data_IF_109425198865
#
_entry.id   IF_109425198865
#
_cell.length_a   1.000
_cell.length_b   1.000
_cell.length_c   1.000
_cell.angle_alpha   90.00
_cell.angle_beta   90.00
_cell.angle_gamma   90.00
#
_symmetry.space_group_name_H-M   'P 1'
#
loop_
_entity.id
_entity.type
_entity.pdbx_description
1 polymer ?
#
# COMPACT_ATOMS: atom_id res chain seq x y z
N UNK A 1 5.52 -5.44 -20.75
CA UNK A 1 4.54 -5.80 -21.62
C UNK A 1 5.03 -7.26 -22.60
N UNK A 2 4.37 -8.26 -22.55
CA UNK A 2 4.83 -9.27 -23.62
C UNK A 2 5.07 -8.89 -25.18
N UNK A 3 6.30 -8.29 -25.42
CA UNK A 3 6.70 -7.51 -26.63
C UNK A 3 8.32 -8.47 -27.09
N UNK A 4 8.58 -8.91 -25.61
CA UNK A 4 10.05 -9.99 -25.74
C UNK A 4 9.66 -11.53 -25.53
N UNK A 5 10.50 -12.53 -25.52
CA UNK A 5 10.16 -13.61 -25.36
C UNK A 5 11.45 -14.18 -24.92
N UNK A 6 11.62 -15.18 -23.87
CA UNK A 6 13.12 -15.51 -23.40
C UNK A 6 13.00 -16.97 -24.39
N UNK A 7 13.95 -17.68 -24.19
CA UNK A 7 14.26 -18.89 -24.44
C UNK A 7 13.11 -20.03 -23.44
N UNK A 8 13.31 -19.47 -22.40
CA UNK A 8 12.27 -20.23 -21.57
C UNK A 8 10.58 -20.00 -22.24
N UNK A 9 10.20 -19.17 -22.25
CA UNK A 9 8.94 -18.69 -22.40
C UNK A 9 8.96 -19.31 -24.23
N UNK A 10 10.03 -19.40 -24.70
CA UNK A 10 9.56 -20.23 -26.50
C UNK A 10 9.61 -21.90 -25.94
N UNK A 11 9.88 -22.42 -24.45
CA UNK A 11 9.60 -23.61 -24.20
C UNK A 11 11.28 -24.58 -24.73
N UNK A 12 12.25 -23.98 -25.13
CA UNK A 12 13.67 -24.60 -25.28
C UNK A 12 13.86 -25.66 -24.80
N UNK A 13 13.94 -26.62 -25.42
CA UNK A 13 14.72 -27.89 -24.17
C UNK A 13 15.47 -27.57 -23.51
N UNK A 14 15.89 -28.09 -21.99
CA UNK A 14 16.57 -28.13 -21.31
C UNK A 14 16.63 -26.57 -20.27
N UNK A 15 15.59 -25.80 -20.78
CA UNK A 15 15.30 -24.40 -20.28
C UNK A 15 14.57 -24.70 -19.09
N UNK A 16 14.92 -24.30 -18.10
CA UNK A 16 14.06 -23.97 -16.99
C UNK A 16 13.88 -22.34 -16.42
N UNK A 17 12.96 -22.07 -15.89
CA UNK A 17 12.66 -20.54 -15.02
C UNK A 17 14.09 -20.27 -14.03
N UNK A 18 14.24 -19.21 -14.14
CA UNK A 18 14.79 -18.65 -12.50
C UNK A 18 14.23 -17.57 -12.01
N UNK A 19 14.24 -17.46 -10.45
CA UNK A 19 13.71 -16.39 -10.12
C UNK A 19 14.25 -14.99 -9.85
N UNK A 20 13.76 -13.83 -10.44
CA UNK A 20 14.45 -13.14 -10.44
C UNK A 20 14.95 -12.15 -9.14
N UNK A 21 16.07 -11.86 -9.68
CA UNK A 21 16.60 -11.46 -7.85
C UNK A 21 16.20 -10.20 -7.84
N UNK A 22 15.57 -9.11 -8.76
CA UNK A 22 15.42 -8.07 -8.37
C UNK A 22 13.96 -7.97 -7.67
N UNK A 23 13.16 -9.29 -8.01
CA UNK A 23 11.86 -9.23 -7.57
C UNK A 23 12.23 -9.81 -6.12
N UNK A 24 12.91 -10.71 -5.73
CA UNK A 24 13.35 -10.79 -4.24
C UNK A 24 13.76 -9.70 -3.40
N UNK A 25 14.80 -8.63 -4.01
CA UNK A 25 15.62 -7.65 -3.27
C UNK A 25 14.03 -6.86 -2.96
N UNK A 26 13.07 -6.76 -3.82
CA UNK A 26 11.60 -5.74 -3.63
C UNK A 26 10.83 -6.32 -2.05
N UNK A 27 10.91 -7.55 -2.34
CA UNK A 27 9.97 -8.23 -1.46
C UNK A 27 10.60 -8.02 0.06
N UNK A 28 12.53 -8.51 0.12
CA UNK A 28 12.67 -8.48 1.55
C UNK A 28 12.94 -6.98 2.37
N UNK A 29 13.19 -5.79 0.95
CA UNK A 29 12.64 -4.29 1.44
C UNK A 29 11.17 -4.08 1.90
N UNK A 30 10.55 -4.46 1.84
CA UNK A 30 9.17 -4.47 1.53
C UNK A 30 9.03 -5.02 3.22
N UNK A 31 9.62 -6.19 3.13
CA UNK A 31 9.39 -6.79 4.44
C UNK A 31 9.96 -6.64 5.78
N UNK A 32 11.32 -5.47 5.92
CA UNK A 32 12.13 -5.01 6.39
C UNK A 32 10.97 -3.64 6.81
N UNK A 33 10.41 -2.68 5.66
CA UNK A 33 9.15 -1.65 6.16
C UNK A 33 8.15 -1.80 6.71
N UNK A 34 8.25 -3.46 6.87
CA UNK A 34 6.48 -3.84 7.47
C UNK A 34 7.23 -4.02 8.94
N UNK A 35 8.84 -3.91 9.33
CA UNK A 35 8.91 -4.58 10.54
C UNK A 35 8.87 -6.18 10.66
N UNK A 36 9.01 -6.58 9.27
CA UNK A 36 8.48 -8.55 9.31
C UNK A 36 9.78 -9.10 9.37
N UNK A 37 9.93 -10.57 10.02
CA UNK A 37 10.74 -11.67 9.74
C UNK A 37 11.42 -11.39 7.94
N UNK A 38 12.48 -12.07 7.98
CA UNK A 38 12.44 -12.33 6.59
C UNK A 38 12.73 -14.05 7.06
N UNK A 39 12.21 -15.06 5.96
CA UNK A 39 12.92 -16.14 6.25
C UNK A 39 13.74 -16.55 5.18
N UNK A 40 14.73 -17.23 5.76
CA UNK A 40 15.94 -17.80 5.13
C UNK A 40 15.85 -18.62 3.90
N UNK A 41 14.91 -19.43 4.30
CA UNK A 41 13.99 -20.52 3.26
C UNK A 41 12.97 -19.91 2.85
N UNK A 42 13.05 -19.92 1.48
CA UNK A 42 11.34 -20.12 0.72
C UNK A 42 11.25 -20.89 -0.13
N UNK A 43 10.02 -21.49 -0.59
CA UNK A 43 9.66 -22.16 -1.80
C UNK A 43 8.54 -21.76 -2.44
N UNK A 44 8.65 -21.83 -3.71
CA UNK A 44 7.19 -21.41 -4.68
C UNK A 44 6.32 -22.37 -4.74
N UNK A 45 5.68 -22.40 -4.48
CA UNK A 45 4.27 -23.17 -4.74
C UNK A 45 3.19 -23.04 -5.98
N UNK A 46 2.62 -24.02 -6.76
CA UNK A 46 1.55 -23.94 -8.35
C UNK A 46 0.68 -24.06 -7.42
N UNK A 47 -0.19 -22.58 -6.85
CA UNK A 47 -1.67 -22.59 -6.71
C UNK A 47 -2.44 -22.69 -8.42
N UNK A 48 -3.32 -23.93 -7.76
CA UNK A 48 -4.04 -24.72 -9.81
C UNK A 48 -5.04 -23.72 -9.32
N UNK A 49 -5.75 -23.00 -10.34
CA UNK A 49 -7.06 -23.08 -10.61
C UNK A 49 -6.70 -22.46 -11.92
N UNK A 50 -8.58 -22.25 -12.85
CA UNK A 50 -8.30 -22.28 -14.48
C UNK A 50 -9.59 -21.20 -14.98
N UNK A 51 -8.78 -20.13 -15.17
CA UNK A 51 -9.33 -19.09 -15.75
C UNK A 51 -9.05 -18.69 -17.15
N UNK A 52 -9.28 -17.79 -18.54
CA UNK A 52 -9.10 -17.78 -19.70
C UNK A 52 -7.93 -16.38 -19.39
N UNK A 53 -7.69 -15.73 -18.52
CA UNK A 53 -6.88 -15.22 -18.30
C UNK A 53 -5.48 -15.53 -17.15
N UNK A 54 -5.52 -16.86 -16.63
CA UNK A 54 -4.40 -17.84 -16.67
C UNK A 54 -4.70 -18.91 -17.08
N UNK A 55 -3.86 -19.19 -18.26
CA UNK A 55 -3.53 -19.65 -19.48
C UNK A 55 -3.03 -21.51 -19.45
N UNK A 56 -1.38 -20.83 -18.38
CA UNK A 56 -1.40 -21.86 -17.90
C UNK A 56 -1.95 -23.10 -17.10
N UNK A 57 -3.08 -22.43 -16.32
CA UNK A 57 -4.14 -23.23 -15.71
C UNK A 57 -3.16 -23.01 -14.06
N UNK A 58 -2.34 -22.38 -13.53
CA UNK A 58 -1.87 -22.18 -12.69
C UNK A 58 -0.96 -20.78 -12.22
N UNK A 59 -0.61 -20.41 -10.79
CA UNK A 59 -0.12 -19.22 -10.87
C UNK A 59 0.56 -19.60 -9.87
N UNK A 60 2.57 -19.13 -10.18
CA UNK A 60 3.24 -18.91 -9.10
C UNK A 60 3.04 -18.77 -8.30
N UNK A 61 2.82 -18.69 -6.56
CA UNK A 61 2.77 -18.50 -5.39
C UNK A 61 3.94 -18.84 -4.43
N UNK A 62 3.81 -18.25 -3.27
CA UNK A 62 4.05 -18.95 -2.23
C UNK A 62 3.48 -19.89 -1.36
N UNK A 63 2.99 -20.53 -0.38
CA UNK A 63 2.03 -21.13 0.71
C UNK A 63 2.39 -21.28 1.92
N UNK A 64 3.10 -22.30 1.91
CA UNK A 64 3.52 -22.65 3.55
C UNK A 64 4.74 -21.80 3.92
N UNK A 65 5.81 -21.86 3.13
CA UNK A 65 7.16 -21.27 3.19
C UNK A 65 7.10 -19.75 2.62
N UNK A 66 6.35 -18.44 2.65
CA UNK A 66 6.76 -17.19 2.20
C UNK A 66 7.96 -16.57 2.38
N UNK A 67 8.49 -15.63 1.76
CA UNK A 67 9.79 -14.84 1.57
C UNK A 67 9.85 -14.43 3.08
N UNK A 68 8.52 -13.65 3.39
CA UNK A 68 8.42 -12.88 4.66
C UNK A 68 7.21 -13.16 5.58
N UNK A 69 7.91 -13.27 6.76
CA UNK A 69 6.75 -13.84 7.68
C UNK A 69 6.23 -12.58 8.62
N UNK A 70 5.98 -13.09 9.96
CA UNK A 70 5.22 -11.73 10.37
C UNK A 70 5.89 -10.82 10.62
N UNK A 71 5.52 -9.80 10.91
CA UNK A 71 5.65 -8.25 10.93
C UNK A 71 4.52 -7.16 11.52
N UNK A 72 4.70 -5.91 11.68
CA UNK A 72 3.94 -5.36 12.05
C UNK A 72 3.97 -3.56 11.66
N UNK A 73 3.09 -3.20 11.44
CA UNK A 73 2.61 -1.76 11.02
C UNK A 73 1.95 -1.03 12.09
N UNK A 74 2.57 -0.17 12.88
CA UNK A 74 2.13 1.32 13.54
C UNK A 74 1.38 2.35 13.16
N UNK A 75 0.09 2.48 13.29
CA UNK A 75 -0.73 3.24 12.80
C UNK A 75 -1.24 4.55 13.82
N UNK A 76 -1.12 5.63 13.58
CA UNK A 76 -0.86 7.01 14.00
C UNK A 76 -2.58 7.35 13.93
N UNK A 77 -3.42 7.19 15.09
CA UNK A 77 -4.86 7.69 15.11
C UNK A 77 -4.89 8.34 16.05
N UNK A 78 -6.39 9.24 16.44
CA UNK A 78 -6.54 10.62 17.04
C UNK A 78 -6.31 9.92 18.87
N UNK A 79 -6.54 8.78 18.91
CA UNK A 79 -6.83 8.00 20.32
C UNK A 79 -5.52 7.52 20.64
N UNK A 80 -4.48 7.44 19.67
CA UNK A 80 -3.51 7.47 20.38
C UNK A 80 -2.73 6.05 18.90
N UNK A 81 -1.45 5.56 19.73
CA UNK A 81 -0.92 4.31 18.10
C UNK A 81 -1.51 3.00 18.29
N UNK A 82 -2.01 2.87 17.17
CA UNK A 82 -2.84 0.96 17.38
C UNK A 82 -1.57 -0.09 16.10
N UNK A 83 -0.94 -0.76 16.65
CA UNK A 83 -0.42 -1.97 16.01
C UNK A 83 -1.23 -2.43 14.99
N UNK A 84 -1.38 -3.08 14.07
CA UNK A 84 -1.85 -4.36 13.21
C UNK A 84 -0.56 -5.14 12.86
N UNK A 85 -0.94 -6.29 12.85
CA UNK A 85 0.16 -7.54 12.80
C UNK A 85 0.04 -8.02 11.23
N UNK A 86 1.14 -8.13 10.41
CA UNK A 86 1.22 -8.16 9.33
C UNK A 86 1.27 -10.41 8.99
N UNK A 87 0.47 -11.26 8.55
CA UNK A 87 0.38 -12.33 8.78
C UNK A 87 2.23 -12.61 8.39
N UNK A 88 2.07 -12.11 6.14
CA UNK A 88 3.21 -12.70 5.85
C UNK A 88 3.22 -11.61 4.77
N UNK A 89 4.21 -11.58 3.70
CA UNK A 89 4.39 -11.25 2.42
C UNK A 89 4.62 -12.40 1.78
N UNK A 90 4.01 -12.41 0.80
CA UNK A 90 4.87 -13.60 -0.06
C UNK A 90 4.57 -12.83 -2.02
N UNK A 91 5.71 -13.45 -2.60
CA UNK A 91 5.76 -13.31 -4.36
C UNK A 91 4.79 -13.86 -4.93
N UNK A 92 4.17 -13.99 -6.02
CA UNK A 92 3.37 -14.49 -6.54
C UNK A 92 3.57 -14.02 -8.26
N UNK A 93 3.04 -14.68 -9.07
CA UNK A 93 2.86 -13.76 -10.45
C UNK A 93 1.09 -13.47 -10.79
N UNK A 94 1.12 -12.15 -11.44
CA UNK A 94 -0.16 -11.41 -11.29
C UNK A 94 -0.63 -12.10 -12.76
N UNK A 95 -1.92 -12.37 -12.82
CA UNK A 95 -2.52 -12.80 -14.02
C UNK A 95 -2.91 -11.84 -14.99
N UNK A 96 -3.79 -12.47 -15.98
CA UNK A 96 -3.98 -11.81 -17.13
C UNK A 96 -5.54 -10.80 -16.74
N UNK A 97 -6.05 -9.69 -17.27
CA UNK A 97 -7.54 -9.56 -17.18
C UNK A 97 -8.36 -9.72 -18.04
N UNK A 98 -9.51 -10.28 -17.33
CA UNK A 98 -10.27 -10.74 -18.58
C UNK A 98 -11.77 -9.09 -18.45
N UNK A 99 -12.59 -9.20 -19.82
CA UNK A 99 -12.99 -7.52 -19.81
C UNK A 99 -14.24 -8.35 -20.53
N UNK A 100 -15.42 -7.50 -19.88
CA UNK A 100 -16.76 -7.88 -20.24
C UNK A 100 -17.30 -7.42 -20.42
N UNK A 101 -17.16 -5.84 -20.23
CA UNK A 101 -17.72 -4.85 -20.74
C UNK A 101 -17.94 -3.88 -22.14
N UNK A 102 -16.66 -4.54 -22.83
CA UNK A 102 -16.81 -3.95 -24.12
C UNK A 102 -17.48 -4.85 -25.65
N UNK A 103 -17.59 -6.08 -24.99
CA UNK A 103 -18.47 -6.96 -26.38
C UNK A 103 -19.38 -6.94 -25.33
N UNK A 104 -20.78 -7.46 -25.63
CA UNK A 104 -21.51 -8.11 -25.15
C UNK A 104 -21.66 -9.77 -24.96
N UNK A 105 -21.32 -10.04 -26.23
CA UNK A 105 -21.03 -11.38 -27.04
C UNK A 105 -19.92 -12.39 -26.34
N UNK A 106 -18.48 -11.64 -26.00
CA UNK A 106 -17.05 -12.44 -25.86
C UNK A 106 -16.72 -11.40 -24.95
N UNK A 107 -15.79 -12.08 -23.89
CA UNK A 107 -14.82 -11.63 -23.24
C UNK A 107 -13.71 -11.74 -23.69
N UNK A 108 -13.21 -10.65 -23.50
CA UNK A 108 -11.51 -10.09 -24.15
C UNK A 108 -10.56 -10.73 -23.01
N UNK A 109 -9.76 -11.08 -23.85
CA UNK A 109 -8.64 -11.47 -22.78
C UNK A 109 -6.97 -10.73 -22.74
N UNK A 110 -6.72 -9.93 -21.72
CA UNK A 110 -6.28 -9.21 -21.80
C UNK A 110 -4.59 -9.25 -21.18
N UNK A 111 -3.46 -10.09 -21.74
CA UNK A 111 -2.46 -10.92 -20.95
C UNK A 111 -0.97 -9.76 -20.92
N UNK A 112 -1.40 -8.82 -20.80
CA UNK A 112 -0.06 -7.74 -20.66
C UNK A 112 0.87 -8.05 -19.08
N UNK A 113 -0.43 -8.32 -18.29
CA UNK A 113 0.02 -8.13 -16.75
C UNK A 113 0.40 -9.76 -16.50
N UNK A 114 0.22 -10.98 -17.23
CA UNK A 114 -0.03 -12.09 -17.02
C UNK A 114 1.72 -12.45 -16.95
N UNK A 115 2.37 -12.88 -15.20
CA UNK A 115 3.86 -13.59 -15.05
C UNK A 115 4.14 -11.95 -14.59
N UNK A 116 3.83 -10.69 -14.79
CA UNK A 116 4.33 -9.60 -13.99
C UNK A 116 4.35 -10.07 -12.04
N UNK A 117 5.59 -9.84 -11.61
CA UNK A 117 5.92 -9.90 -10.24
C UNK A 117 4.97 -9.45 -9.53
N UNK A 118 4.08 -9.82 -8.53
CA UNK A 118 2.86 -9.37 -7.87
C UNK A 118 3.67 -9.50 -6.23
N UNK A 119 3.68 -8.73 -5.20
CA UNK A 119 3.27 -8.58 -3.62
C UNK A 119 2.20 -9.24 -3.14
N UNK A 120 2.03 -9.99 -2.69
CA UNK A 120 0.56 -10.20 -1.70
C UNK A 120 0.70 -10.20 -0.54
N UNK A 121 0.30 -9.18 0.79
CA UNK A 121 0.78 -8.61 1.58
C UNK A 121 -0.65 -8.52 2.91
N UNK A 122 -0.50 -10.02 3.47
CA UNK A 122 -1.89 -10.13 4.59
C UNK A 122 -1.48 -9.60 6.14
N UNK A 123 -2.99 -9.21 6.35
CA UNK A 123 -2.64 -8.96 7.52
C UNK A 123 -3.55 -9.75 8.67
N UNK A 124 -3.32 -9.41 9.41
CA UNK A 124 -4.13 -9.94 10.63
C UNK A 124 -4.85 -9.47 10.71
N UNK A 125 -6.25 -10.08 11.55
CA UNK A 125 -7.64 -9.27 11.48
C UNK A 125 -7.51 -8.22 12.58
N UNK A 126 -7.02 -7.80 12.66
CA UNK A 126 -6.52 -6.51 14.01
C UNK A 126 -7.63 -5.20 13.90
N UNK A 127 -7.81 -4.84 12.27
CA UNK A 127 -9.00 -3.60 12.12
C UNK A 127 -10.08 -3.51 12.61
N UNK A 128 -11.00 -2.70 12.92
CA UNK A 128 -11.92 -2.57 14.01
C UNK A 128 -12.75 -1.25 13.26
N UNK A 129 -12.05 -0.32 12.88
CA UNK A 129 -13.00 0.80 12.10
C UNK A 129 -12.14 1.34 10.63
N UNK A 130 -13.34 2.06 10.47
CA UNK A 130 -13.22 2.91 8.75
C UNK A 130 -11.94 3.91 8.79
N UNK A 131 -11.35 4.34 9.96
CA UNK A 131 -10.52 5.29 10.20
C UNK A 131 -9.06 4.27 10.09
N UNK A 132 -9.34 3.31 11.06
CA UNK A 132 -8.06 1.97 11.49
C UNK A 132 -7.75 1.65 9.73
N UNK A 133 -8.71 1.57 8.60
CA UNK A 133 -8.30 0.87 7.34
C UNK A 133 -7.91 2.19 7.00
N UNK A 134 -8.50 3.22 6.60
CA UNK A 134 -7.94 4.94 5.70
C UNK A 134 -6.78 4.74 6.55
N UNK A 135 -6.24 4.59 7.71
CA UNK A 135 -4.46 4.80 8.48
C UNK A 135 -4.24 4.07 7.64
N UNK A 136 -4.02 2.02 7.63
CA UNK A 136 -3.51 1.17 7.47
C UNK A 136 -2.95 1.18 5.77
N UNK A 137 -3.99 1.61 4.75
CA UNK A 137 -4.00 1.95 3.93
C UNK A 137 -3.50 2.72 3.30
N UNK A 138 -2.77 3.70 3.81
CA UNK A 138 -2.14 5.10 3.38
C UNK A 138 -0.90 4.89 3.97
N UNK A 139 -0.78 4.16 4.92
CA UNK A 139 0.62 4.14 5.41
C UNK A 139 1.36 3.16 5.11
N UNK A 140 0.41 1.37 4.44
CA UNK A 140 0.94 0.89 3.62
C UNK A 140 1.67 1.67 2.58
N UNK A 141 0.67 2.36 1.44
CA UNK A 141 1.34 3.27 0.58
C UNK A 141 2.13 4.05 0.63
N UNK A 142 2.20 4.77 1.94
CA UNK A 142 3.50 5.74 1.95
C UNK A 142 4.71 5.25 2.40
N UNK A 143 4.76 3.44 3.20
CA UNK A 143 6.29 2.64 3.20
C UNK A 143 6.63 2.01 1.51
N UNK A 144 5.69 1.63 1.02
CA UNK A 144 6.22 1.10 -0.23
C UNK A 144 6.62 2.48 -1.27
N UNK A 145 6.16 3.33 -1.35
CA UNK A 145 6.74 4.56 -2.15
C UNK A 145 7.86 4.85 -1.53
N UNK A 146 8.17 4.71 0.12
CA UNK A 146 9.49 5.22 0.27
C UNK A 146 10.53 4.27 0.05
N UNK A 147 10.52 3.21 0.05
CA UNK A 147 11.13 1.95 -0.96
C UNK A 147 11.04 1.96 -2.04
N UNK A 148 10.80 2.51 -2.66
CA UNK A 148 10.13 2.76 -4.17
C UNK A 148 10.15 1.20 -4.68
N UNK A 149 9.39 0.15 -3.83
CA UNK A 149 8.72 -0.88 -4.09
C UNK A 149 7.57 -0.82 -4.73
N UNK A 150 6.85 0.15 -4.91
CA UNK A 150 5.26 0.77 -5.30
C UNK A 150 5.40 1.91 -5.34
N UNK A 151 4.54 2.34 -6.55
CA UNK A 151 3.88 3.99 -6.81
C UNK A 151 2.88 3.79 -5.48
N UNK A 152 1.95 3.22 -5.56
CA UNK A 152 0.58 3.44 -5.13
C UNK A 152 -0.06 3.78 -5.47
N UNK A 153 -0.56 3.50 -6.79
CA UNK A 153 -1.50 3.92 -7.90
C UNK A 153 -2.48 3.06 -7.93
N UNK A 154 -3.65 3.32 -7.25
CA UNK A 154 -4.77 2.24 -6.76
C UNK A 154 -5.79 2.23 -8.61
N UNK A 155 -5.44 3.58 -9.37
CA UNK A 155 -6.24 3.75 -10.49
C UNK A 155 -5.66 2.72 -11.88
N UNK A 156 -4.69 2.73 -11.39
CA UNK A 156 -3.76 2.59 -12.44
C UNK A 156 -3.51 0.57 -12.03
N UNK A 157 -4.05 0.37 -10.78
CA UNK A 157 -3.96 -0.98 -9.96
C UNK A 157 -2.68 -1.26 -9.59
N UNK A 158 -1.68 -0.45 -9.44
CA UNK A 158 -0.16 -0.85 -8.76
C UNK A 158 -0.12 -1.16 -7.11
N UNK A 159 -1.79 -0.91 -6.65
CA UNK A 159 -2.02 -0.90 -5.60
C UNK A 159 -3.52 -1.56 -5.13
N UNK A 160 -3.75 -2.98 -5.17
CA UNK A 160 -5.18 -3.24 -4.91
C UNK A 160 -5.16 -3.86 -3.43
N UNK A 161 -6.43 -4.11 -3.51
CA UNK A 161 -6.87 -4.48 -2.03
C UNK A 161 -8.03 -5.69 -2.37
N UNK A 162 -7.65 -6.48 -1.44
CA UNK A 162 -9.36 -7.46 -0.98
C UNK A 162 -9.72 -7.10 0.36
N UNK A 163 -11.05 -7.49 0.81
CA UNK A 163 -11.36 -6.73 1.86
C UNK A 163 -12.02 -8.10 2.11
N UNK A 164 -11.56 -8.70 4.11
CA UNK A 164 -11.99 -9.37 4.73
C UNK A 164 -12.81 -9.27 5.38
N UNK A 165 -14.65 -8.96 5.32
CA UNK A 165 -15.25 -8.19 6.59
C UNK A 165 -16.33 -9.59 6.89
N UNK A 166 -16.11 -9.00 9.04
CA UNK A 166 -17.03 -10.29 9.52
C UNK A 166 -17.35 -9.25 10.98
N UNK A 167 -18.98 -9.84 10.99
CA UNK A 167 -19.09 -8.90 12.53
C UNK A 167 -19.31 -10.24 13.73
N UNK A 168 -19.31 -9.63 14.64
CA UNK A 168 -19.30 -10.58 15.75
C UNK A 168 -20.02 -9.65 16.75
N UNK A 169 -20.73 -10.15 18.11
CA UNK A 169 -21.05 -9.67 19.17
C UNK A 169 -20.47 -9.08 20.06
N UNK A 170 -20.79 -8.08 20.74
CA UNK A 170 -19.14 -6.99 21.37
C UNK A 170 -18.20 -8.14 22.39
N UNK A 171 -19.31 -9.17 22.92
CA UNK A 171 -18.47 -9.93 23.99
C UNK A 171 -18.19 -11.57 23.45
N UNK A 172 -17.78 -11.57 22.63
CA UNK A 172 -17.80 -12.36 21.60
C UNK A 172 -16.03 -12.61 21.36
N UNK A 173 -15.43 -13.65 21.85
CA UNK A 173 -14.15 -13.30 20.96
C UNK A 173 -13.60 -14.44 19.91
N UNK A 174 -14.12 -14.87 19.52
CA UNK A 174 -14.53 -15.13 18.24
C UNK A 174 -14.84 -14.33 16.99
N UNK A 175 -14.20 -14.55 16.10
CA UNK A 175 -14.61 -13.93 15.02
C UNK A 175 -15.70 -14.57 14.22
N UNK A 176 -16.45 -13.32 13.84
CA UNK A 176 -17.33 -13.94 12.43
C UNK A 176 -16.89 -14.69 11.24
N UNK A 177 -18.04 -14.87 10.55
CA UNK A 177 -18.57 -15.63 9.47
C UNK A 177 -17.70 -14.49 8.20
N UNK A 178 -16.63 -14.58 7.81
CA UNK A 178 -15.87 -13.38 6.85
C UNK A 178 -16.49 -13.67 5.70
N UNK A 179 -16.83 -12.46 4.97
CA UNK A 179 -17.30 -11.97 3.53
C UNK A 179 -15.74 -11.61 2.53
N UNK A 180 -15.60 -12.18 1.37
CA UNK A 180 -14.24 -11.71 1.00
C UNK A 180 -14.81 -10.19 0.28
N UNK A 181 -14.61 -8.99 -0.37
CA UNK A 181 -15.18 -7.88 -1.02
C UNK A 181 -14.01 -8.01 -1.92
N UNK A 182 -14.39 -7.92 -3.23
CA UNK A 182 -13.64 -7.18 -4.25
C UNK A 182 -13.93 -6.53 -5.56
N UNK A 183 -13.29 -5.71 -5.77
CA UNK A 183 -13.81 -4.65 -7.14
C UNK A 183 -13.66 -3.37 -6.70
N UNK A 184 -12.82 -3.32 -5.36
CA UNK A 184 -12.09 -1.86 -4.52
C UNK A 184 -11.05 -1.21 -5.08
N UNK A 185 -11.10 0.25 -5.72
CA UNK A 185 -10.13 0.61 -6.53
C UNK A 185 -9.80 2.12 -5.65
N UNK A 186 -10.50 2.11 -4.59
CA UNK A 186 -10.04 3.57 -4.01
C UNK A 186 -10.23 3.38 -2.92
N UNK A 187 -9.39 4.09 -1.87
CA UNK A 187 -9.87 4.10 0.08
C UNK A 187 -11.75 3.91 0.03
N UNK A 188 -11.88 5.33 -0.67
CA UNK A 188 -13.31 5.44 -0.84
C UNK A 188 -14.63 4.71 -0.84
N UNK A 189 -14.06 3.51 -1.45
CA UNK A 189 -14.83 2.98 -2.01
C UNK A 189 -14.66 1.74 -0.66
N UNK A 190 -13.32 1.29 -0.70
CA UNK A 190 -12.93 0.63 0.74
C UNK A 190 -14.32 0.83 1.59
N UNK A 191 -13.95 2.26 2.59
CA UNK A 191 -14.65 2.44 3.29
C UNK A 191 -16.24 2.01 3.21
N UNK A 192 -16.99 2.42 1.86
CA UNK A 192 -18.41 2.20 1.72
C UNK A 192 -18.56 0.66 1.66
N UNK A 193 -17.69 0.25 1.15
CA UNK A 193 -17.84 -1.60 1.05
C UNK A 193 -17.98 -1.90 2.42
N UNK A 194 -17.12 -1.61 3.44
CA UNK A 194 -16.72 -2.33 4.57
C UNK A 194 -18.41 -1.97 5.18
N UNK A 195 -18.52 -0.56 5.23
CA UNK A 195 -19.66 0.01 5.57
C UNK A 195 -21.22 -1.16 5.37
N UNK A 196 -21.23 -1.02 3.95
CA UNK A 196 -22.53 -1.97 3.44
C UNK A 196 -22.32 -2.90 4.05
N UNK A 197 -21.50 -3.48 4.10
CA UNK A 197 -21.20 -5.01 4.18
C UNK A 197 -21.44 -5.37 5.89
N UNK A 198 -20.38 -4.78 6.56
CA UNK A 198 -20.65 -5.37 7.82
C UNK A 198 -22.20 -4.40 8.30
N UNK A 199 -22.89 -3.58 7.75
CA UNK A 199 -24.51 -3.30 8.44
C UNK A 199 -25.52 -4.09 7.65
N UNK A 200 -25.01 -4.75 6.46
CA UNK A 200 -25.70 -6.07 5.73
C UNK A 200 -25.81 -7.15 6.77
N UNK A 201 -24.08 -7.85 7.23
CA UNK A 201 -24.08 -8.97 8.26
C UNK A 201 -24.76 -8.39 9.87
N UNK A 202 -24.68 -7.70 10.10
CA UNK A 202 -25.57 -6.94 11.18
C UNK A 202 -26.94 -7.40 10.95
N UNK A 203 -27.52 -6.85 10.12
CA UNK A 203 -29.20 -7.07 9.88
C UNK A 203 -29.40 -8.24 9.66
N UNK A 204 -28.13 -9.46 8.97
CA UNK A 204 -28.94 -10.93 9.13
C UNK A 204 -28.88 -11.57 10.26
N UNK A 205 -28.23 -11.03 11.12
CA UNK A 205 -28.00 -11.88 12.30
C UNK A 205 -28.72 -11.56 13.43
N UNK A 206 -29.34 -10.30 13.49
CA UNK A 206 -30.51 -9.55 13.98
C UNK A 206 -31.68 -10.36 13.46
N UNK A 207 -32.07 -10.82 12.24
CA UNK A 207 -33.32 -11.31 11.64
C UNK A 207 -32.83 -12.77 12.15
N UNK A 208 -31.94 -13.70 12.94
CA UNK A 208 -31.82 -14.83 13.00
C UNK A 208 -30.81 -15.61 11.68
N UNK A 209 -30.66 -14.92 10.88
CA UNK A 209 -30.07 -15.43 9.66
C UNK A 209 -28.69 -15.89 9.75
N UNK A 210 -27.66 -16.97 8.98
CA UNK A 210 -26.73 -17.08 9.48
C UNK A 210 -25.90 -16.40 7.95
N UNK A 211 -24.55 -16.00 7.78
CA UNK A 211 -23.60 -15.58 7.09
C UNK A 211 -22.89 -16.74 6.62
N UNK A 212 -23.05 -17.10 5.33
CA UNK A 212 -22.28 -17.63 4.32
C UNK A 212 -21.22 -16.84 4.28
N UNK A 213 -19.94 -17.85 4.03
CA UNK A 213 -19.02 -17.34 3.27
C UNK A 213 -18.52 -17.44 1.68
N UNK A 214 -18.57 -16.54 1.46
CA UNK A 214 -18.90 -15.93 0.40
C UNK A 214 -17.87 -14.79 -0.50
N UNK A 215 -17.32 -14.82 -1.44
CA UNK A 215 -16.86 -13.43 -2.13
C UNK A 215 -17.65 -12.74 -2.69
N UNK A 216 -18.06 -11.74 -2.53
CA UNK A 216 -18.73 -10.56 -2.94
C UNK A 216 -18.48 -9.36 -4.19
N UNK A 217 -18.79 -8.76 -4.84
CA UNK A 217 -18.41 -7.64 -5.97
C UNK A 217 -19.18 -6.10 -5.15
N UNK A 218 -18.26 -5.20 -5.08
CA UNK A 218 -18.37 -3.90 -4.65
C UNK A 218 -19.36 -3.39 -6.06
N UNK A 219 -20.58 -2.96 -6.06
CA UNK A 219 -21.02 -1.83 -6.97
C UNK A 219 -20.79 -1.01 -6.53
N UNK A 220 -20.06 0.01 -7.47
CA UNK A 220 -19.87 1.26 -7.02
C UNK A 220 -20.68 2.56 -7.58
N UNK A 221 -22.10 2.15 -8.21
CA UNK A 221 -23.37 2.72 -8.92
C UNK A 221 -24.17 2.63 -8.01
N UNK A 222 -24.33 1.73 -7.26
CA UNK A 222 -25.82 1.43 -6.20
C UNK A 222 -24.64 1.46 -4.99
N UNK A 223 -23.64 1.33 -4.96
CA UNK A 223 -23.07 1.39 -3.29
C UNK A 223 -23.35 0.11 -2.68
N UNK A 224 -23.74 -0.74 -3.07
CA UNK A 224 -24.08 -2.39 -2.55
C UNK A 224 -23.46 -3.64 -2.87
N UNK A 225 -22.97 -4.17 -1.95
CA UNK A 225 -21.95 -5.75 -2.24
C UNK A 225 -23.32 -6.40 -3.01
N UNK A 226 -22.75 -7.02 -3.94
CA UNK A 226 -23.67 -8.53 -4.24
C UNK A 226 -22.78 -9.86 -4.40
N UNK A 227 -23.38 -11.00 -4.34
CA UNK A 227 -22.49 -12.02 -4.43
C UNK A 227 -22.06 -12.27 -5.64
N UNK A 228 -20.87 -13.33 -5.57
CA UNK A 228 -20.12 -13.59 -7.04
C UNK A 228 -20.48 -14.83 -7.38
N UNK A 229 -20.64 -15.57 -6.28
CA UNK A 229 -20.32 -16.85 -5.92
C UNK A 229 -21.29 -17.35 -4.76
N UNK A 230 -21.69 -18.95 -5.40
CA UNK A 230 -22.05 -19.53 -3.67
C UNK A 230 -20.95 -20.30 -2.94
N UNK A 231 -21.23 -21.26 -1.70
CA UNK A 231 -20.21 -21.74 -0.99
C UNK A 231 -19.54 -22.85 -1.87
N UNK A 232 -20.48 -23.05 -3.07
CA UNK A 232 -20.00 -24.96 -3.92
C UNK A 232 -18.73 -24.61 -4.94
N UNK A 233 -17.77 -23.26 -4.69
CA UNK A 233 -17.04 -22.85 -5.74
C UNK A 233 -15.43 -22.97 -4.94
N UNK A 234 -15.83 -22.62 -3.12
CA UNK A 234 -14.31 -22.89 -2.53
C UNK A 234 -13.87 -23.87 -3.28
N UNK A 235 -12.53 -23.41 -3.95
CA UNK A 235 -11.65 -23.91 -4.72
C UNK A 235 -10.27 -24.45 -3.87
N UNK A 236 -10.21 -25.82 -3.51
CA UNK A 236 -9.12 -26.66 -3.37
C UNK A 236 -8.29 -26.44 -4.45
N UNK A 237 -6.92 -25.00 -4.35
CA UNK A 237 -6.26 -24.76 -5.17
C UNK A 237 -4.80 -25.95 -4.84
N UNK A 238 -5.03 -27.01 -4.03
CA UNK A 238 -4.32 -28.61 -4.19
C UNK A 238 -2.52 -27.97 -4.45
N UNK A 239 -2.17 -26.79 -3.78
CA UNK A 239 -0.85 -26.14 -4.15
C UNK A 239 0.45 -27.73 -3.44
N UNK A 240 1.22 -27.55 -4.22
CA UNK A 240 2.13 -28.25 -4.40
C UNK A 240 3.66 -27.46 -4.76
N UNK A 241 5.11 -27.45 -3.75
CA UNK A 241 5.94 -27.15 -4.85
C UNK A 241 6.32 -26.85 -6.18
N UNK A 242 6.37 -25.83 -7.21
CA UNK A 242 7.16 -25.96 -8.35
C UNK A 242 8.18 -26.89 -8.44
N UNK A 243 8.32 -27.95 -9.44
CA UNK A 243 9.14 -28.51 -10.02
C UNK A 243 10.58 -27.56 -10.55
N UNK A 244 9.92 -26.96 -10.93
CA UNK A 244 10.84 -26.25 -12.00
C UNK A 244 12.02 -25.12 -11.26
N UNK A 245 11.34 -25.16 -10.06
CA UNK A 245 12.34 -23.62 -9.34
C UNK A 245 12.77 -24.45 -7.74
N UNK A 246 13.71 -24.05 -8.09
CA UNK A 246 14.30 -24.74 -6.83
C UNK A 246 14.15 -23.42 -5.53
N UNK A 247 13.98 -24.48 -4.23
CA UNK A 247 13.88 -23.11 -3.16
C UNK A 247 14.95 -21.99 -3.06
N UNK A 248 14.51 -21.03 -2.82
CA UNK A 248 15.40 -20.09 -2.26
C UNK A 248 15.84 -20.42 -1.51
N UNK A 249 17.13 -19.53 -1.24
CA UNK A 249 17.95 -19.43 0.47
C UNK A 249 18.95 -18.50 -0.01
N UNK A 250 18.16 -17.67 1.18
CA UNK A 250 18.58 -15.99 1.27
C UNK A 250 19.69 -16.10 2.74
N UNK A 251 21.26 -15.51 2.32
CA UNK A 251 21.60 -15.57 3.28
C UNK A 251 21.60 -13.91 4.25
N UNK A 252 22.27 -14.33 5.27
CA UNK A 252 22.03 -13.01 5.89
C UNK A 252 23.15 -11.66 5.41
N UNK A 253 24.41 -12.17 4.74
CA UNK A 253 24.41 -11.00 3.72
C UNK A 253 24.13 -10.22 3.16
N UNK A 254 23.39 -11.08 1.93
CA UNK A 254 22.12 -10.78 1.97
C UNK A 254 21.31 -9.69 2.13
N UNK A 255 20.67 -10.36 2.99
CA UNK A 255 19.38 -8.92 3.70
C UNK A 255 20.14 -8.30 4.58
N UNK A 256 21.76 -8.27 4.90
CA UNK A 256 22.05 -7.50 5.45
C UNK A 256 22.22 -6.35 4.46
N UNK A 257 22.48 -6.26 3.18
CA UNK A 257 23.04 -5.11 2.36
C UNK A 257 22.23 -4.73 1.68
N UNK A 258 20.65 -5.12 1.82
CA UNK A 258 19.51 -4.40 1.11
C UNK A 258 19.17 -3.74 2.28
N UNK A 259 19.45 -3.97 3.71
CA UNK A 259 18.86 -2.74 5.21
C UNK A 259 19.44 -2.11 4.97
N UNK A 260 21.34 -1.94 4.54
CA UNK A 260 22.28 -1.00 4.28
C UNK A 260 21.77 -0.14 3.23
N UNK A 261 20.59 -0.08 2.01
CA UNK A 261 20.32 0.24 0.65
C UNK A 261 18.80 1.16 1.61
N UNK A 262 17.73 0.61 2.35
CA UNK A 262 16.64 1.54 2.58
C UNK A 262 17.26 2.73 2.97
N UNK A 263 16.10 3.59 2.42
CA UNK A 263 15.87 5.08 2.55
C UNK A 263 15.34 5.08 4.61
N UNK A 264 15.64 6.51 4.96
CA UNK A 264 14.95 6.42 5.79
C UNK A 264 13.28 6.74 5.97
N UNK A 265 12.89 5.49 6.72
CA UNK A 265 11.47 5.39 6.51
C UNK A 265 10.42 6.40 7.22
N UNK A 266 9.36 6.65 6.76
CA UNK A 266 8.17 7.75 7.18
C UNK A 266 8.01 7.59 8.94
N UNK A 267 8.53 6.64 9.64
CA UNK A 267 8.26 6.57 10.97
C UNK A 267 9.37 7.33 11.17
N UNK A 268 10.59 6.85 11.32
CA UNK A 268 11.93 7.63 11.49
C UNK A 268 12.15 8.95 11.74
N UNK A 269 11.79 8.88 9.64
CA UNK A 269 11.62 10.60 9.56
C UNK A 269 10.75 11.66 9.95
N UNK A 270 9.62 11.22 10.64
CA UNK A 270 8.16 11.54 11.86
C UNK A 270 9.33 12.27 13.03
N UNK A 271 9.45 10.87 13.79
CA UNK A 271 10.61 11.40 14.80
C UNK A 271 11.42 12.38 14.64
N UNK A 272 12.34 12.14 13.49
CA UNK A 272 13.41 12.79 13.36
C UNK A 272 12.73 14.64 13.05
N UNK A 273 12.12 14.89 12.15
CA UNK A 273 10.92 16.17 12.21
C UNK A 273 10.62 16.78 13.29
N UNK A 274 10.25 15.97 14.10
CA UNK A 274 9.66 16.54 15.26
C UNK A 274 11.10 16.70 16.87
N UNK A 275 11.79 15.96 16.27
CA UNK A 275 13.63 16.51 17.21
C UNK A 275 14.11 17.46 16.69
N UNK A 276 14.19 17.07 15.44
CA UNK A 276 15.21 18.33 14.56
C UNK A 276 14.65 19.65 14.47
N UNK A 277 13.46 19.87 13.72
CA UNK A 277 12.58 21.01 13.38
C UNK A 277 11.59 21.31 14.59
N UNK A 278 11.84 20.58 15.45
CA UNK A 278 10.46 21.25 16.79
C UNK A 278 8.93 21.19 16.02
N UNK A 279 8.81 19.98 14.53
CA UNK A 279 7.56 20.15 14.66
C UNK A 279 7.07 19.29 15.67
N UNK A 280 4.82 19.42 15.60
CA UNK A 280 4.40 18.75 16.57
C UNK A 280 4.32 17.43 15.49
N UNK A 281 3.42 16.76 16.07
CA UNK A 281 3.28 15.24 15.32
C UNK A 281 2.13 15.33 14.67
N UNK A 282 1.50 16.43 14.15
CA UNK A 282 0.48 16.65 12.89
C UNK A 282 1.37 17.30 12.37
N UNK A 283 1.85 18.49 12.63
CA UNK A 283 2.74 18.69 10.96
C UNK A 283 3.86 17.56 10.31
N UNK A 284 4.61 17.09 11.25
CA UNK A 284 5.03 16.22 10.93
C UNK A 284 5.02 14.58 10.05
N UNK A 285 3.24 14.00 10.56
CA UNK A 285 2.77 13.65 10.24
C UNK A 285 1.96 13.69 8.80
N UNK A 286 1.90 14.90 8.32
CA UNK A 286 1.28 15.51 7.17
C UNK A 286 2.45 15.35 6.52
N UNK A 287 3.85 15.68 6.58
CA UNK A 287 5.23 15.97 5.52
C UNK A 287 5.53 14.87 5.24
N UNK A 288 5.44 14.09 6.16
CA UNK A 288 5.84 11.90 5.96
C UNK A 288 4.69 11.34 5.05
N UNK A 289 4.00 11.86 5.28
CA UNK A 289 2.90 10.94 4.21
C UNK A 289 3.11 10.63 3.08
N UNK A 290 4.23 11.60 2.10
CA UNK A 290 4.50 11.72 0.74
C UNK A 290 5.69 11.85 1.38
N UNK A 291 6.41 10.65 0.38
CA UNK A 291 8.43 10.95 0.17
C UNK A 291 8.46 12.29 -0.36
N UNK A 292 7.69 12.49 -1.79
CA UNK A 292 7.64 13.81 -2.67
C UNK A 292 7.39 15.16 -1.60
N UNK A 293 6.47 15.29 -0.91
CA UNK A 293 6.59 16.25 -0.23
C UNK A 293 7.91 16.15 1.68
N UNK A 294 7.40 15.20 1.74
CA UNK A 294 9.18 15.39 2.83
C UNK A 294 10.16 15.96 2.24
N UNK A 295 10.28 15.24 0.76
CA UNK A 295 11.88 15.75 0.37
C UNK A 295 11.55 17.23 -0.08
N UNK A 296 10.50 18.00 -0.66
CA UNK A 296 10.35 19.17 -1.06
C UNK A 296 10.68 19.92 0.28
N UNK A 297 9.86 19.43 1.69
CA UNK A 297 9.96 20.39 2.50
C UNK A 297 11.61 20.41 3.17
N UNK A 298 12.16 19.11 3.22
CA UNK A 298 13.49 19.16 3.70
C UNK A 298 14.42 19.97 3.20
N UNK A 299 14.08 20.18 1.36
CA UNK A 299 14.84 20.67 0.42
C UNK A 299 14.52 22.80 0.82
N UNK A 300 13.25 22.66 0.80
CA UNK A 300 12.92 24.13 1.72
C UNK A 300 14.00 24.33 2.74
N UNK A 301 13.76 23.96 3.95
CA UNK A 301 14.43 23.62 5.00
C UNK A 301 16.00 24.01 4.72
N UNK A 302 16.14 23.37 3.61
CA UNK A 302 18.13 23.61 3.55
C UNK A 302 18.62 24.99 2.74
N UNK A 303 17.70 25.19 2.00
CA UNK A 303 18.13 27.02 1.43
C UNK A 303 17.60 27.86 2.11
N UNK A 304 16.87 27.76 3.09
CA UNK A 304 16.43 29.32 4.54
C UNK A 304 17.51 29.24 4.81
N UNK A 305 17.52 30.86 5.31
CA UNK A 305 18.74 31.70 6.02
C UNK A 305 19.07 31.02 7.14
N UNK A 306 20.08 31.74 7.77
CA UNK A 306 20.24 31.11 9.37
C UNK A 306 19.31 31.67 10.52
N UNK A 307 18.45 32.58 9.83
CA UNK A 307 16.81 32.99 10.82
C UNK A 307 15.75 32.03 10.19
N UNK A 308 15.68 30.90 10.44
CA UNK A 308 14.79 30.02 10.09
C UNK A 308 13.38 30.01 10.35
N UNK A 309 12.24 30.43 10.42
CA UNK A 309 10.97 30.28 10.82
C UNK A 309 10.08 28.67 10.12
N UNK A 310 10.56 27.74 10.34
CA UNK A 310 10.65 26.22 9.75
C UNK A 310 8.73 26.61 9.96
N UNK A 311 8.25 26.87 11.42
CA UNK A 311 6.99 26.84 11.48
C UNK A 311 6.07 27.41 10.06
N UNK A 312 6.54 28.36 10.01
CA UNK A 312 6.10 29.57 8.77
C UNK A 312 6.05 28.75 7.30
N UNK A 313 7.84 27.69 6.97
CA UNK A 313 7.58 27.39 6.08
C UNK A 313 6.64 25.97 6.05
N UNK A 314 6.52 25.30 7.25
CA UNK A 314 5.66 24.32 7.27
C UNK A 314 3.66 25.02 7.16
N UNK A 315 3.50 26.14 6.96
CA UNK A 315 2.57 26.83 6.93
C UNK A 315 2.01 26.85 6.13
N UNK A 316 2.98 27.30 5.01
CA UNK A 316 2.74 27.75 3.73
C UNK A 316 2.87 26.18 2.83
N UNK A 317 3.73 25.55 2.95
CA UNK A 317 3.50 24.07 2.35
C UNK A 317 1.97 23.54 2.50
N UNK A 318 1.93 23.15 3.75
CA UNK A 318 0.38 22.45 4.32
C UNK A 318 -0.60 23.12 4.04
N UNK A 319 -0.91 24.67 3.85
CA UNK A 319 -1.90 25.36 3.71
C UNK A 319 -1.68 25.73 2.27
N UNK A 320 -1.07 26.93 1.84
CA UNK A 320 -1.05 27.57 0.93
C UNK A 320 -0.74 26.86 -0.73
N UNK A 321 0.25 26.01 -0.28
CA UNK A 321 0.94 25.65 -1.57
C UNK A 321 0.03 24.49 -1.83
N UNK A 322 -0.38 23.36 -0.76
CA UNK A 322 -1.28 22.60 -1.36
C UNK A 322 -2.77 22.97 -1.48
N UNK A 323 -2.98 23.70 -1.02
CA UNK A 323 -4.68 24.35 -1.86
C UNK A 323 -4.58 24.72 -2.88
N UNK A 324 -3.17 25.69 -3.44
CA UNK A 324 -2.90 25.79 -4.79
C UNK A 324 -2.62 24.27 -5.53
N UNK A 325 -2.14 23.62 -5.59
CA UNK A 325 -2.13 22.14 -6.01
C UNK A 325 -3.04 21.31 -6.17
N UNK A 326 -3.84 21.05 -5.10
CA UNK A 326 -5.34 20.47 -5.26
C UNK A 326 -6.08 21.03 -5.98
N UNK A 327 -6.17 22.26 -6.34
CA UNK A 327 -7.01 23.49 -7.06
C UNK A 327 -7.09 22.63 -8.36
N UNK A 328 -5.62 22.71 -8.57
CA UNK A 328 -4.78 22.45 -10.13
C UNK A 328 -4.66 20.60 -10.50
N UNK A 329 -5.22 19.82 -9.77
CA UNK A 329 -4.94 18.75 -9.56
C UNK A 329 -3.31 17.92 -9.64
N UNK A 330 -2.69 18.79 -9.06
CA UNK A 330 -1.07 18.58 -9.34
C UNK A 330 -0.56 17.43 -8.35
N UNK A 331 0.08 16.61 -8.56
CA UNK A 331 1.37 16.31 -7.11
C UNK A 331 2.50 17.55 -6.91
N UNK A 332 2.78 17.08 -5.41
CA UNK A 332 4.33 18.45 -5.12
C UNK A 332 4.77 17.97 -5.62
N UNK A 333 5.64 17.11 -6.75
CA UNK A 333 6.40 16.84 -7.72
C UNK A 333 6.51 17.70 -8.78
N UNK A 334 4.84 18.14 -9.32
CA UNK A 334 4.93 18.55 -10.49
C UNK A 334 4.42 20.41 -9.91
N UNK A 335 5.18 20.77 -9.00
CA UNK A 335 4.92 21.59 -8.19
C UNK A 335 5.46 22.90 -9.09
N UNK A 336 4.72 23.91 -9.42
CA UNK A 336 5.30 25.10 -10.59
C UNK A 336 6.21 26.15 -9.47
N UNK A 337 6.19 25.96 -8.13
CA UNK A 337 7.07 26.42 -7.48
C UNK A 337 8.03 26.03 -6.93
N UNK A 338 8.96 25.74 -7.07
CA UNK A 338 10.49 25.23 -6.67
C UNK A 338 10.56 25.54 -4.85
N UNK A 339 11.52 24.33 -4.55
CA UNK A 339 11.76 24.74 -2.84
C UNK A 339 12.26 25.87 -2.87
N UNK A 340 13.58 26.41 -3.76
CA UNK A 340 14.16 27.36 -3.82
C UNK A 340 13.35 28.74 -3.29
N UNK A 341 12.57 28.92 -4.66
CA UNK A 341 11.49 29.97 -4.75
C UNK A 341 10.35 29.99 -3.45
N UNK A 342 10.22 28.66 -2.62
CA UNK A 342 9.34 29.06 -1.68
C UNK A 342 10.31 29.12 -0.22
N UNK A 343 11.26 28.95 -0.14
CA UNK A 343 12.29 29.72 0.71
C UNK A 343 12.63 30.91 0.95
N UNK A 344 13.26 31.53 -0.47
CA UNK A 344 13.22 32.69 -0.47
C UNK A 344 12.10 33.53 0.19
N UNK A 345 11.09 33.14 -0.49
CA UNK A 345 9.55 33.67 0.16
C UNK A 345 9.17 33.79 1.56
N UNK A 346 9.54 32.83 2.19
CA UNK A 346 9.09 32.63 3.46
C UNK A 346 10.78 33.49 4.18
N UNK A 347 11.85 33.44 4.20
CA UNK A 347 12.79 34.35 3.97
C UNK A 347 12.64 35.88 4.20
N UNK A 348 11.86 35.97 3.13
CA UNK A 348 11.27 37.39 3.15
C UNK A 348 10.55 38.03 3.90
N UNK A 349 9.22 36.99 4.22
CA UNK A 349 8.53 37.32 5.12
C UNK A 349 8.70 37.81 6.53
N UNK A 350 9.72 36.77 6.82
CA UNK A 350 10.60 36.49 8.14
C UNK A 350 11.13 37.68 8.77
N UNK A 351 12.17 38.38 7.45
CA UNK A 351 12.75 39.84 7.23
C UNK A 351 12.23 40.78 7.38
N UNK A 352 10.76 40.50 6.77
CA UNK A 352 9.82 42.29 6.69
C UNK A 352 9.22 41.95 7.80
N UNK A 353 8.69 40.54 8.57
CA UNK A 353 8.15 41.31 9.61
C UNK A 353 8.87 41.09 10.97
N UNK A 354 10.09 41.23 10.92
CA UNK A 354 11.36 41.70 12.10
C UNK A 354 10.93 43.42 11.65
N UNK A 355 11.23 43.18 10.64
CA UNK A 355 11.22 45.37 10.19
C UNK A 355 10.27 45.84 10.72
N UNK A 356 9.10 45.23 10.35
CA UNK A 356 8.06 46.06 11.54
C UNK A 356 8.01 46.53 12.77
N UNK A 357 8.06 44.92 13.41
CA UNK A 357 8.15 45.10 14.94
C UNK A 357 8.71 45.97 15.17
N UNK A 358 10.23 46.16 14.47
CA UNK A 358 11.06 47.27 15.33
C UNK A 358 10.74 49.04 14.75
N UNK A 359 9.75 48.47 13.63
CA UNK A 359 9.59 50.11 14.09
C UNK A 359 8.68 50.76 15.08
N UNK A 360 7.57 49.80 15.07
CA UNK A 360 6.40 49.62 16.13
C UNK A 360 7.11 49.94 17.51
N UNK A 361 8.06 49.39 17.88
CA UNK A 361 8.79 49.52 18.91
C UNK A 361 9.61 50.94 19.49
N UNK A 362 9.70 51.54 18.38
CA UNK A 362 10.77 52.77 18.32
C UNK A 362 9.76 54.06 18.39
N UNK A 363 8.21 53.98 18.45
CA UNK A 363 7.73 55.53 18.69
C UNK A 363 6.73 55.35 20.05
N UNK A 364 7.02 54.86 21.24
CA UNK A 364 6.99 54.88 22.57
C UNK A 364 8.71 55.75 23.56
#
# INVERSE_FOLDING_TARGET
>A
PNTQVSLVDAAFPGMLPVINEFCIKQAIKTGIGLNAKINKKSIFDRKNYFYADLPQGYQISQYKNPIVGEGTVTLDLPNGEKKIGIERLHLEQDAGKSIHDIDPNNTLVDLNRSGVALMEIVSKPDLRTLDEVNSYIKKLRSIMRYLGTCDGNMQEGSLRADINVSVRLKDSKNLGTRCEIKNVNSIKFMQMAIDYEANRQVDLIEEGKSIDQETRLFDTKKNETRSMRSKEDAHDYRYFPDPDLLPLEISDQFISKIKNDIPELPDDKKKRFIEEFKLSPYEATILVSDIDTARYFENVVSKMGKNKDIKLAVNWITGELFAVLNNKNLEISQSPISAKNLAILVNLITVSYTHLRAHETRED
#
